data_IF_168581546849
#
_entry.id   IF_168581546849
#
_cell.length_a   1.000
_cell.length_b   1.000
_cell.length_c   1.000
_cell.angle_alpha   90.00
_cell.angle_beta   90.00
_cell.angle_gamma   90.00
#
_symmetry.space_group_name_H-M   'P 1'
#
loop_
_entity.id
_entity.type
_entity.pdbx_description
1 polymer ?
#
# COMPACT_ATOMS: atom_id res chain seq x y z
N UNK A 1 -3.55 -14.38 8.44
CA UNK A 1 -2.35 -13.08 9.32
C UNK A 1 -3.32 -12.05 9.12
N UNK A 2 -3.56 -11.28 8.41
CA UNK A 2 -3.64 -9.63 8.72
C UNK A 2 -5.04 -9.69 9.14
N UNK A 3 -6.30 -10.68 8.67
CA UNK A 3 -7.65 -11.04 9.15
C UNK A 3 -7.63 -11.43 10.46
N UNK A 4 -7.15 -12.93 10.95
CA UNK A 4 -6.81 -13.33 11.99
C UNK A 4 -6.78 -12.31 13.23
N UNK A 5 -5.64 -11.15 13.41
CA UNK A 5 -4.81 -9.68 13.79
C UNK A 5 -6.45 -8.86 13.56
N UNK A 6 -6.84 -8.89 12.81
CA UNK A 6 -8.22 -7.85 13.01
C UNK A 6 -9.52 -8.86 14.04
N UNK A 7 -9.76 -9.86 13.49
CA UNK A 7 -10.32 -10.94 14.99
C UNK A 7 -9.80 -11.00 16.08
N UNK A 8 -8.91 -11.01 16.09
CA UNK A 8 -7.83 -10.41 17.49
C UNK A 8 -8.12 -9.38 18.11
N UNK A 9 -7.99 -8.29 17.38
CA UNK A 9 -7.81 -6.62 17.96
C UNK A 9 -9.52 -6.40 18.05
N UNK A 10 -10.43 -7.16 17.63
CA UNK A 10 -11.92 -7.01 17.75
C UNK A 10 -12.72 -7.37 18.91
N UNK A 11 -12.02 -8.47 19.22
CA UNK A 11 -12.04 -8.99 20.34
C UNK A 11 -11.72 -8.71 21.38
N UNK A 12 -10.88 -8.10 21.31
CA UNK A 12 -9.83 -7.27 21.85
C UNK A 12 -10.63 -5.86 22.44
N UNK A 13 -10.87 -4.95 21.44
CA UNK A 13 -11.65 -4.01 21.46
C UNK A 13 -12.77 -4.17 22.42
N UNK A 14 -13.92 -4.96 22.19
CA UNK A 14 -15.06 -5.54 23.03
C UNK A 14 -14.61 -6.13 24.24
N UNK A 15 -13.66 -6.91 24.42
CA UNK A 15 -13.20 -7.01 25.96
C UNK A 15 -13.04 -5.92 26.67
N UNK A 16 -12.06 -4.92 26.36
CA UNK A 16 -11.29 -3.56 26.77
C UNK A 16 -12.89 -2.71 26.80
N UNK A 17 -13.90 -2.20 26.10
CA UNK A 17 -15.31 -2.01 26.20
C UNK A 17 -16.18 -2.42 27.49
N UNK A 18 -16.26 -3.81 27.98
CA UNK A 18 -16.85 -4.14 28.94
C UNK A 18 -15.82 -4.53 29.80
N UNK A 19 -14.72 -4.44 30.34
CA UNK A 19 -13.76 -4.41 31.38
C UNK A 19 -13.29 -3.40 32.08
N UNK A 20 -12.81 -2.58 31.20
CA UNK A 20 -12.23 -1.18 31.43
C UNK A 20 -13.12 -0.09 31.97
N UNK A 21 -12.39 1.20 32.86
CA UNK A 21 -13.17 2.38 33.16
C UNK A 21 -12.14 3.37 33.25
N UNK A 22 -13.06 5.00 33.03
CA UNK A 22 -12.06 5.59 32.56
C UNK A 22 -10.82 6.12 34.05
N UNK A 23 -11.35 5.67 34.90
CA UNK A 23 -10.68 5.72 36.21
C UNK A 23 -9.30 4.52 36.69
N UNK A 24 -9.26 3.79 35.44
CA UNK A 24 -8.24 2.67 35.77
C UNK A 24 -6.86 3.13 35.80
N UNK A 25 -6.16 2.57 36.65
CA UNK A 25 -4.54 3.00 36.87
C UNK A 25 -4.00 2.17 35.58
N UNK A 26 -2.64 2.58 35.36
CA UNK A 26 -2.32 1.42 34.35
C UNK A 26 -1.64 -0.06 34.60
N UNK A 27 -1.79 -0.13 35.53
CA UNK A 27 -1.30 -1.32 36.31
C UNK A 27 -2.78 -1.72 36.06
N UNK A 28 -4.06 -1.90 36.15
CA UNK A 28 -4.39 -2.51 36.30
C UNK A 28 -5.21 -2.51 35.08
N UNK A 29 -4.96 -1.43 33.74
CA UNK A 29 -5.12 -1.73 32.32
C UNK A 29 -3.86 -2.80 31.71
N UNK A 30 -2.90 -3.09 32.58
CA UNK A 30 -2.14 -4.19 31.78
C UNK A 30 -2.56 -5.38 32.50
N UNK A 31 -3.04 -5.28 33.79
CA UNK A 31 -4.05 -6.14 34.47
C UNK A 31 -4.84 -7.59 33.29
N UNK A 32 -5.33 -6.22 32.72
CA UNK A 32 -6.70 -6.72 31.54
C UNK A 32 -5.86 -6.87 30.43
N UNK A 33 -4.87 -6.33 29.94
CA UNK A 33 -4.39 -6.97 28.79
C UNK A 33 -3.75 -8.25 29.06
N UNK A 34 -3.25 -8.90 30.09
CA UNK A 34 -2.40 -9.92 30.65
C UNK A 34 -3.99 -11.09 30.50
N UNK A 35 -4.87 -11.02 31.49
CA UNK A 35 -6.15 -11.43 31.36
C UNK A 35 -6.54 -11.71 30.13
N UNK A 36 -6.61 -10.86 29.23
CA UNK A 36 -7.37 -10.94 27.85
C UNK A 36 -6.15 -12.06 27.08
N UNK A 37 -4.95 -11.53 26.92
CA UNK A 37 -4.09 -12.54 26.36
C UNK A 37 -4.13 -14.48 27.05
N UNK A 38 -4.27 -14.37 28.28
CA UNK A 38 -4.39 -15.56 28.50
C UNK A 38 -5.85 -16.43 28.34
N UNK A 39 -6.75 -15.88 28.18
CA UNK A 39 -8.03 -15.90 27.98
C UNK A 39 -8.39 -16.27 26.49
N UNK A 40 -7.74 -15.41 25.54
CA UNK A 40 -7.54 -15.90 24.18
C UNK A 40 -6.45 -16.73 23.50
N UNK A 41 -5.19 -16.71 24.57
CA UNK A 41 -4.22 -17.98 24.17
C UNK A 41 -4.91 -20.03 24.82
N UNK A 42 -5.30 -19.99 25.83
CA UNK A 42 -6.43 -20.78 26.26
C UNK A 42 -7.73 -20.99 25.19
N UNK A 43 -8.21 -20.51 24.67
CA UNK A 43 -9.06 -20.42 23.76
C UNK A 43 -8.48 -21.54 22.43
N UNK A 44 -7.51 -20.72 21.89
CA UNK A 44 -6.60 -21.19 21.04
C UNK A 44 -6.27 -22.66 21.17
N UNK A 45 -5.45 -23.02 22.56
CA UNK A 45 -4.63 -23.99 22.53
C UNK A 45 -5.83 -24.79 22.59
N UNK A 46 -7.10 -25.09 23.34
CA UNK A 46 -7.82 -25.83 23.20
C UNK A 46 -8.52 -26.51 21.78
N UNK A 47 -7.80 -26.28 20.77
CA UNK A 47 -8.15 -26.88 19.49
C UNK A 47 -9.93 -28.19 19.51
N UNK A 48 -10.45 -27.37 18.95
CA UNK A 48 -11.38 -27.86 18.04
C UNK A 48 -12.59 -28.90 18.33
N UNK A 49 -12.56 -29.55 19.48
CA UNK A 49 -13.09 -30.74 19.18
C UNK A 49 -14.24 -30.80 20.72
N UNK A 50 -14.31 -29.89 21.13
CA UNK A 50 -15.70 -28.92 21.99
C UNK A 50 -16.04 -27.47 22.05
N UNK A 51 -16.09 -26.84 21.25
CA UNK A 51 -16.84 -25.38 21.00
C UNK A 51 -17.89 -25.30 21.23
N UNK A 52 -18.64 -26.00 22.03
CA UNK A 52 -20.19 -25.64 22.11
C UNK A 52 -20.38 -24.44 23.15
N UNK A 53 -19.40 -23.71 22.65
CA UNK A 53 -19.92 -21.83 22.99
C UNK A 53 -20.77 -21.47 21.52
N UNK A 54 -22.11 -20.90 21.17
CA UNK A 54 -22.12 -20.49 20.28
C UNK A 54 -22.03 -19.57 19.91
N UNK A 55 -21.35 -19.74 18.96
CA UNK A 55 -20.91 -19.18 18.21
C UNK A 55 -21.48 -17.69 17.52
N UNK A 56 -20.84 -16.86 17.95
CA UNK A 56 -21.30 -15.52 17.36
C UNK A 56 -21.92 -15.13 16.07
N UNK A 57 -22.76 -14.68 15.51
CA UNK A 57 -22.48 -14.18 13.70
C UNK A 57 -21.26 -13.60 13.47
N UNK A 58 -20.79 -12.95 14.76
CA UNK A 58 -19.54 -11.66 13.78
C UNK A 58 -18.55 -13.17 13.89
N UNK A 59 -18.08 -14.10 14.57
CA UNK A 59 -17.03 -14.95 14.14
C UNK A 59 -17.28 -16.47 13.09
N UNK A 60 -18.61 -16.54 12.81
CA UNK A 60 -19.06 -17.10 11.58
C UNK A 60 -18.65 -16.08 10.77
N UNK A 61 -19.14 -14.69 10.42
CA UNK A 61 -18.53 -14.29 9.14
C UNK A 61 -17.00 -13.78 9.15
N UNK A 62 -15.97 -13.99 9.91
CA UNK A 62 -14.92 -13.70 10.05
C UNK A 62 -14.23 -15.55 9.58
N UNK A 63 -14.92 -16.11 9.96
CA UNK A 63 -14.37 -17.48 9.74
C UNK A 63 -14.94 -17.45 8.07
N UNK A 64 -15.72 -17.32 7.65
CA UNK A 64 -16.40 -17.36 6.16
C UNK A 64 -15.46 -16.52 5.51
N UNK A 65 -15.41 -15.05 5.88
CA UNK A 65 -14.25 -14.17 4.94
C UNK A 65 -12.94 -14.99 5.03
N UNK A 66 -12.36 -15.22 5.82
CA UNK A 66 -10.67 -16.31 5.87
C UNK A 66 -10.93 -17.15 4.78
N UNK A 67 -11.97 -18.32 5.06
CA UNK A 67 -12.31 -19.16 3.84
C UNK A 67 -12.11 -18.66 2.67
N UNK A 68 -13.27 -17.60 2.45
CA UNK A 68 -13.29 -16.98 0.86
C UNK A 68 -12.22 -16.51 0.37
N UNK A 69 -10.81 -16.04 1.31
CA UNK A 69 -9.54 -15.35 0.72
C UNK A 69 -8.73 -16.10 0.31
N UNK A 70 -9.29 -17.66 0.98
CA UNK A 70 -7.86 -18.58 1.33
C UNK A 70 -7.81 -19.44 -0.06
N UNK A 71 -9.28 -19.56 -0.54
CA UNK A 71 -9.33 -20.74 -1.50
C UNK A 71 -9.22 -20.09 -2.86
N UNK A 72 -8.41 -21.61 -3.53
CA UNK A 72 -8.42 -21.42 -4.89
C UNK A 72 -9.37 -21.65 -5.96
N UNK A 73 -10.58 -22.01 -5.12
CA UNK A 73 -11.77 -22.29 -6.26
C UNK A 73 -12.99 -21.06 -6.03
N UNK A 74 -13.17 -20.07 -7.15
CA UNK A 74 -14.04 -19.32 -7.50
C UNK A 74 -15.68 -19.87 -7.28
N UNK A 75 -15.72 -21.28 -6.91
CA UNK A 75 -17.41 -21.62 -6.55
C UNK A 75 -17.19 -21.53 -5.42
N UNK A 76 -16.40 -22.06 -4.68
CA UNK A 76 -16.03 -21.72 -2.83
C UNK A 76 -15.92 -20.28 -2.71
N UNK A 77 -15.19 -19.67 -3.12
CA UNK A 77 -15.30 -18.48 -3.00
C UNK A 77 -16.43 -17.62 -2.92
N UNK A 78 -17.24 -17.19 -4.04
CA UNK A 78 -18.89 -17.08 -4.03
C UNK A 78 -19.57 -17.50 -3.32
N UNK A 79 -19.32 -19.03 -3.27
CA UNK A 79 -20.30 -19.45 -2.08
C UNK A 79 -19.95 -18.63 -0.43
N UNK A 80 -19.02 -18.69 -0.12
CA UNK A 80 -18.16 -18.32 0.86
C UNK A 80 -19.27 -16.83 1.14
N UNK A 81 -18.43 -16.12 0.41
CA UNK A 81 -19.17 -14.76 0.08
C UNK A 81 -20.44 -14.18 0.42
N UNK A 82 -21.16 -15.02 -0.30
CA UNK A 82 -23.12 -15.05 -0.24
C UNK A 82 -23.22 -15.63 1.08
N UNK A 83 -22.93 -16.35 1.89
CA UNK A 83 -23.09 -16.47 2.78
C UNK A 83 -22.82 -15.49 3.99
N UNK A 84 -21.72 -14.91 3.95
CA UNK A 84 -21.78 -13.38 4.94
C UNK A 84 -22.53 -12.66 4.64
N UNK A 85 -22.78 -12.33 3.35
CA UNK A 85 -23.79 -10.88 2.49
C UNK A 85 -25.32 -11.54 3.38
N UNK A 86 -25.53 -12.82 3.80
CA UNK A 86 -27.07 -13.18 4.44
C UNK A 86 -27.10 -13.00 6.00
N UNK A 87 -25.61 -12.83 6.49
CA UNK A 87 -25.50 -12.58 7.90
C UNK A 87 -25.65 -10.82 7.94
N UNK A 88 -24.61 -10.51 7.24
CA UNK A 88 -24.28 -9.01 7.26
C UNK A 88 -24.14 -8.60 5.43
N UNK A 89 -25.45 -7.99 5.51
CA UNK A 89 -25.97 -7.28 3.96
C UNK A 89 -24.62 -5.80 3.84
N UNK A 90 -24.21 -5.39 4.88
CA UNK A 90 -23.51 -4.38 4.48
C UNK A 90 -21.79 -4.59 4.43
N UNK A 91 -21.84 -6.29 4.23
CA UNK A 91 -20.06 -6.38 4.39
C UNK A 91 -19.70 -6.09 3.05
N UNK A 92 -18.46 -5.30 3.23
CA UNK A 92 -17.76 -4.75 1.85
C UNK A 92 -16.22 -5.78 0.98
N UNK A 93 -16.26 -6.49 2.20
CA UNK A 93 -15.61 -7.57 1.97
C UNK A 93 -15.89 -8.69 1.30
N UNK A 94 -17.13 -9.07 1.56
CA UNK A 94 -17.67 -9.69 0.93
C UNK A 94 -18.03 -9.52 -0.50
N UNK A 95 -18.55 -8.27 -0.65
CA UNK A 95 -18.77 -7.81 -1.98
C UNK A 95 -17.64 -7.54 -3.28
N UNK A 96 -16.50 -7.53 -2.24
CA UNK A 96 -14.64 -7.16 -2.57
C UNK A 96 -14.87 -8.75 -3.87
N UNK A 97 -15.14 -9.72 -2.90
CA UNK A 97 -14.71 -10.95 -2.96
C UNK A 97 -15.81 -11.53 -4.08
N UNK A 98 -17.01 -11.18 -4.35
CA UNK A 98 -17.65 -11.29 -5.39
C UNK A 98 -17.34 -10.39 -6.69
N UNK A 99 -17.01 -9.25 -6.40
CA UNK A 99 -16.80 -8.67 -7.86
C UNK A 99 -15.18 -8.74 -7.99
N UNK A 100 -14.35 -9.53 -7.77
CA UNK A 100 -13.10 -9.24 -8.26
C UNK A 100 -12.89 -11.06 -8.98
N UNK A 101 -13.85 -11.88 -7.85
CA UNK A 101 -14.21 -13.13 -8.72
C UNK A 101 -14.91 -12.93 -9.61
N UNK A 102 -16.12 -12.35 -9.94
CA UNK A 102 -16.60 -12.51 -11.49
C UNK A 102 -16.61 -11.84 -12.05
N UNK A 103 -15.43 -10.33 -11.76
CA UNK A 103 -14.83 -9.64 -12.88
C UNK A 103 -14.14 -10.01 -14.05
N UNK A 104 -14.51 -9.64 -15.17
CA UNK A 104 -14.27 -10.44 -16.30
C UNK A 104 -13.05 -9.47 -17.41
N UNK A 105 -12.84 -8.11 -16.93
CA UNK A 105 -11.57 -7.50 -16.98
C UNK A 105 -11.19 -6.14 -16.40
N UNK A 106 -10.43 -5.88 -16.41
CA UNK A 106 -10.21 -4.08 -15.45
C UNK A 106 -11.36 -3.51 -15.61
N UNK A 107 -12.30 -3.38 -16.57
CA UNK A 107 -13.03 -2.07 -16.86
C UNK A 107 -14.38 -2.70 -16.06
N UNK A 108 -14.69 -3.98 -16.29
CA UNK A 108 -15.88 -4.63 -15.08
C UNK A 108 -15.63 -4.57 -14.13
N UNK A 109 -14.13 -4.57 -13.81
CA UNK A 109 -13.89 -4.51 -11.87
C UNK A 109 -14.20 -3.30 -11.44
N UNK A 110 -13.47 -1.97 -12.21
CA UNK A 110 -13.90 -0.77 -11.94
C UNK A 110 -15.20 -0.74 -11.79
N UNK A 111 -16.03 -0.52 -12.78
CA UNK A 111 -17.48 -0.44 -13.19
C UNK A 111 -18.09 -1.07 -11.60
N UNK A 112 -17.30 -2.74 -11.09
CA UNK A 112 -18.09 -2.97 -9.94
C UNK A 112 -18.00 -2.27 -8.43
N UNK A 113 -15.95 -2.10 -8.31
CA UNK A 113 -15.83 -1.50 -7.24
C UNK A 113 -16.65 0.35 -6.85
N UNK A 114 -16.75 0.74 -8.04
CA UNK A 114 -17.78 2.15 -8.02
C UNK A 114 -18.77 1.90 -7.54
N UNK A 115 -19.76 0.59 -7.67
CA UNK A 115 -20.66 0.30 -7.35
C UNK A 115 -20.91 0.31 -5.35
N UNK A 116 -19.59 -0.69 -5.21
CA UNK A 116 -19.22 -1.24 -3.58
C UNK A 116 -18.41 0.11 -2.85
N UNK A 117 -18.25 0.96 -3.65
CA UNK A 117 -17.65 2.25 -3.22
C UNK A 117 -19.34 3.10 -2.44
N UNK A 118 -19.71 3.39 -3.68
CA UNK A 118 -21.18 4.05 -3.33
C UNK A 118 -21.60 3.43 -2.00
N UNK A 119 -22.01 1.69 -1.98
CA UNK A 119 -22.60 1.67 -0.65
C UNK A 119 -21.70 1.68 0.29
N UNK A 120 -20.28 1.54 0.15
CA UNK A 120 -19.39 1.86 1.58
C UNK A 120 -19.22 3.48 1.53
N UNK A 121 -19.91 4.36 0.75
CA UNK A 121 -20.09 5.73 1.20
C UNK A 121 -20.98 6.27 2.19
N UNK A 122 -22.34 5.28 1.59
CA UNK A 122 -23.35 5.10 2.13
C UNK A 122 -23.52 4.97 3.54
N UNK A 123 -22.83 4.07 4.17
CA UNK A 123 -22.38 2.90 5.23
C UNK A 123 -21.13 4.05 6.15
N UNK A 124 -20.41 4.51 5.64
CA UNK A 124 -19.55 5.73 6.46
C UNK A 124 -20.31 6.83 6.61
N UNK A 125 -20.83 7.18 5.89
CA UNK A 125 -22.21 8.16 6.58
C UNK A 125 -22.87 7.64 7.85
N UNK A 126 -23.53 6.75 7.77
CA UNK A 126 -24.86 6.72 8.13
C UNK A 126 -24.07 6.24 9.61
N UNK A 127 -22.92 5.29 9.88
CA UNK A 127 -22.48 4.70 10.76
C UNK A 127 -21.67 5.74 11.65
N UNK A 128 -21.70 7.01 10.83
CA UNK A 128 -20.77 8.39 11.33
C UNK A 128 -19.43 8.77 11.43
N UNK A 129 -19.09 7.67 10.82
CA UNK A 129 -17.28 7.63 10.24
C UNK A 129 -16.66 8.96 9.63
N UNK A 130 -17.47 9.43 8.48
CA UNK A 130 -17.34 10.83 8.33
C UNK A 130 -16.93 12.38 9.48
N UNK A 131 -17.14 11.85 10.05
CA UNK A 131 -17.00 12.56 11.97
C UNK A 131 -16.27 13.04 11.77
N UNK A 132 -15.35 14.30 12.04
CA UNK A 132 -14.04 15.18 11.97
C UNK A 132 -13.08 14.49 13.00
N UNK A 133 -13.93 14.00 13.65
CA UNK A 133 -13.06 13.32 14.53
C UNK A 133 -12.33 12.01 13.96
N UNK A 134 -12.84 11.20 13.35
CA UNK A 134 -12.55 9.83 12.75
C UNK A 134 -11.17 10.05 11.55
N UNK A 135 -11.39 11.78 10.85
CA UNK A 135 -10.99 11.68 9.51
C UNK A 135 -9.62 11.83 9.85
N UNK A 136 -8.79 10.96 9.25
CA UNK A 136 -7.70 10.25 9.53
C UNK A 136 -6.82 9.29 10.14
N UNK A 137 -8.07 8.48 10.85
CA UNK A 137 -8.01 7.46 11.97
C UNK A 137 -8.62 6.50 10.96
N UNK A 138 -8.88 6.10 9.88
CA UNK A 138 -9.96 4.91 9.29
C UNK A 138 -9.15 3.87 9.89
N UNK A 139 -7.97 3.53 9.34
CA UNK A 139 -7.39 2.58 9.44
C UNK A 139 -6.98 2.46 10.81
N UNK A 140 -7.54 3.04 12.24
CA UNK A 140 -7.09 2.26 13.34
C UNK A 140 -8.74 1.96 13.61
N UNK A 141 -9.77 2.43 13.10
CA UNK A 141 -11.31 2.05 13.18
C UNK A 141 -11.55 0.76 12.33
N UNK A 142 -11.32 -0.01 12.96
CA UNK A 142 -11.56 -1.93 12.32
C UNK A 142 -12.71 -1.60 11.46
N UNK A 143 -13.98 -1.16 11.90
CA UNK A 143 -15.04 -1.01 11.17
C UNK A 143 -14.57 -0.64 9.20
N UNK A 144 -13.98 0.43 9.51
CA UNK A 144 -13.63 1.11 8.12
C UNK A 144 -12.58 0.84 7.10
N UNK A 145 -12.07 -0.65 7.70
CA UNK A 145 -10.81 -0.75 6.99
C UNK A 145 -11.20 -1.74 5.86
N UNK A 146 -12.52 -2.36 5.51
CA UNK A 146 -13.05 -2.96 4.23
C UNK A 146 -13.25 -1.66 3.61
N UNK A 147 -13.82 -0.44 4.19
CA UNK A 147 -13.81 0.65 2.63
C UNK A 147 -12.59 1.31 2.36
N UNK A 148 -11.71 1.30 3.33
CA UNK A 148 -9.86 1.41 2.88
C UNK A 148 -9.71 0.35 1.66
N UNK A 149 -9.34 -0.54 1.93
CA UNK A 149 -9.11 -1.48 1.02
C UNK A 149 -10.06 -1.16 0.06
N UNK A 150 -10.87 -0.90 -0.16
CA UNK A 150 -12.14 -0.74 -1.59
C UNK A 150 -11.25 -0.18 -2.28
N UNK A 151 -11.34 1.27 -1.70
CA UNK A 151 -10.61 2.92 -2.22
C UNK A 151 -9.58 2.30 -2.64
N UNK A 152 -8.36 1.94 -1.90
CA UNK A 152 -7.22 1.82 -2.72
C UNK A 152 -6.93 0.50 -3.58
N UNK A 153 -8.08 -0.43 -3.85
CA UNK A 153 -8.14 -1.55 -5.34
C UNK A 153 -8.53 -0.34 -5.99
N UNK A 154 -9.65 0.74 -5.80
CA UNK A 154 -10.30 1.03 -6.96
C UNK A 154 -9.09 2.29 -7.79
N UNK A 155 -8.50 3.17 -6.76
CA UNK A 155 -7.24 3.45 -7.41
C UNK A 155 -6.34 3.15 -7.98
N UNK A 156 -5.82 1.45 -7.55
CA UNK A 156 -5.10 0.96 -8.40
C UNK A 156 -5.33 0.29 -9.73
N UNK A 157 -6.88 0.16 -9.91
CA UNK A 157 -7.52 -0.38 -11.29
C UNK A 157 -7.59 0.89 -11.73
N UNK A 158 -7.37 2.11 -11.75
CA UNK A 158 -7.84 3.75 -12.11
C UNK A 158 -6.61 4.01 -12.89
N UNK A 159 -5.07 3.35 -11.94
CA UNK A 159 -4.21 4.03 -12.50
C UNK A 159 -3.86 3.16 -13.75
N UNK A 160 -3.86 1.44 -13.22
CA UNK A 160 -3.89 0.58 -14.50
C UNK A 160 -4.53 0.82 -15.79
N UNK A 161 -5.41 1.87 -15.65
CA UNK A 161 -6.37 1.94 -16.99
C UNK A 161 -6.04 3.26 -17.35
N UNK A 162 -5.02 3.72 -16.88
CA UNK A 162 -4.75 5.31 -17.37
C UNK A 162 -5.08 6.09 -17.15
N UNK A 163 -6.46 5.75 -16.15
CA UNK A 163 -6.87 7.20 -15.73
C UNK A 163 -5.86 7.89 -14.59
N UNK A 164 -5.49 8.28 -14.80
CA UNK A 164 -3.94 8.35 -13.45
C UNK A 164 -4.66 9.94 -12.95
N UNK A 165 -5.31 10.71 -13.41
CA UNK A 165 -6.18 12.13 -12.74
C UNK A 165 -6.67 11.39 -11.41
N UNK A 166 -7.51 10.42 -12.18
CA UNK A 166 -8.54 9.97 -11.14
C UNK A 166 -7.72 9.40 -10.11
N UNK A 167 -6.55 8.15 -10.38
CA UNK A 167 -6.13 7.80 -9.36
C UNK A 167 -5.97 8.84 -8.29
N UNK A 168 -4.84 9.44 -8.64
CA UNK A 168 -4.51 10.99 -7.71
C UNK A 168 -5.27 11.14 -6.96
N UNK A 169 -6.86 11.49 -7.54
CA UNK A 169 -7.97 12.06 -6.54
C UNK A 169 -7.83 11.02 -4.94
N UNK A 170 -8.02 9.75 -5.26
CA UNK A 170 -8.15 8.80 -4.75
C UNK A 170 -7.60 8.32 -3.86
N UNK A 171 -5.73 8.56 -4.18
CA UNK A 171 -4.95 8.29 -3.36
C UNK A 171 -4.53 9.42 -2.30
N UNK A 172 -4.95 10.95 -2.53
CA UNK A 172 -5.43 11.79 -1.88
C UNK A 172 -6.23 11.79 -1.04
N UNK A 173 -7.35 11.31 -1.13
CA UNK A 173 -8.88 11.14 -0.13
C UNK A 173 -8.20 9.73 0.78
N UNK A 174 -7.70 8.91 0.48
CA UNK A 174 -7.18 7.72 1.20
C UNK A 174 -6.26 8.61 2.25
N UNK A 175 -5.29 9.25 1.75
CA UNK A 175 -4.13 10.09 2.84
C UNK A 175 -4.78 10.73 3.28
N UNK A 176 -5.95 11.41 3.10
CA UNK A 176 -6.97 12.25 4.09
C UNK A 176 -7.38 11.54 5.04
N UNK A 177 -7.98 10.49 4.56
CA UNK A 177 -8.86 9.78 5.40
C UNK A 177 -7.86 8.64 6.69
N UNK A 178 -6.66 8.48 6.43
CA UNK A 178 -5.58 7.68 6.73
C UNK A 178 -4.54 8.30 7.10
N UNK A 179 -4.28 9.14 7.88
CA UNK A 179 -3.22 10.21 7.64
C UNK A 179 -1.98 8.97 7.91
N UNK A 180 -1.69 8.12 8.77
CA UNK A 180 -0.71 7.64 9.13
C UNK A 180 -0.28 6.56 7.74
N UNK A 181 -1.07 6.44 6.94
CA UNK A 181 -0.46 5.59 5.49
C UNK A 181 -0.15 4.11 5.94
N UNK A 182 -0.81 3.74 6.83
CA UNK A 182 -0.89 2.35 6.56
C UNK A 182 -0.78 1.16 5.63
N UNK A 183 -1.51 2.10 4.83
CA UNK A 183 -1.40 1.13 3.39
C UNK A 183 -0.48 1.08 2.32
N UNK A 184 0.13 2.57 2.73
CA UNK A 184 1.46 2.53 2.21
C UNK A 184 1.07 3.15 0.51
N UNK A 185 -0.03 3.87 0.21
CA UNK A 185 -0.38 4.71 -0.62
C UNK A 185 0.24 6.17 -1.12
N UNK A 186 1.22 6.15 -0.28
CA UNK A 186 1.86 7.63 -0.56
C UNK A 186 3.32 7.55 -1.79
N UNK A 187 3.54 6.16 -1.76
CA UNK A 187 4.85 5.93 -2.62
C UNK A 187 4.00 5.63 -3.86
N UNK A 188 2.70 4.54 -4.27
CA UNK A 188 2.23 4.89 -5.45
C UNK A 188 1.67 6.91 -5.77
N UNK A 189 1.22 7.71 -4.99
CA UNK A 189 0.75 8.86 -4.82
C UNK A 189 2.39 9.50 -5.68
N UNK A 190 3.24 9.62 -5.06
CA UNK A 190 4.42 10.09 -5.51
C UNK A 190 4.92 9.71 -7.03
N UNK A 191 5.02 8.24 -7.68
CA UNK A 191 5.04 7.85 -8.44
C UNK A 191 4.17 8.90 -9.83
N UNK A 192 2.63 8.84 -9.04
CA UNK A 192 1.76 10.11 -9.64
C UNK A 192 2.31 11.07 -10.13
N UNK A 193 2.32 11.75 -8.96
CA UNK A 193 3.07 13.07 -9.07
C UNK A 193 4.14 13.54 -10.15
N UNK A 194 5.10 12.61 -9.69
CA UNK A 194 6.49 12.47 -10.98
C UNK A 194 5.72 12.64 -12.14
N UNK A 195 4.93 11.76 -12.81
CA UNK A 195 4.18 11.47 -13.75
C UNK A 195 3.57 12.64 -13.72
N UNK A 196 2.79 14.00 -13.48
CA UNK A 196 2.43 14.72 -14.19
C UNK A 196 3.79 15.80 -13.40
N UNK A 197 4.79 15.90 -13.41
CA UNK A 197 5.99 16.53 -12.93
C UNK A 197 5.29 18.01 -11.92
N UNK A 198 4.51 17.69 -11.38
CA UNK A 198 4.04 17.62 -9.81
C UNK A 198 4.81 18.63 -8.44
N UNK A 199 5.96 18.99 -8.57
CA UNK A 199 6.80 19.02 -7.61
C UNK A 199 6.39 19.48 -6.92
N UNK A 200 5.33 20.70 -6.47
CA UNK A 200 5.01 21.16 -5.14
C UNK A 200 4.32 20.11 -4.33
N UNK A 201 3.64 19.19 -5.17
CA UNK A 201 2.68 17.99 -4.29
C UNK A 201 3.58 16.70 -4.05
N UNK A 202 4.95 16.85 -4.80
CA UNK A 202 5.61 15.62 -4.75
C UNK A 202 6.92 15.93 -3.56
N UNK A 203 6.88 17.17 -3.10
CA UNK A 203 8.05 17.28 -2.17
C UNK A 203 7.02 17.99 -1.31
N UNK A 204 5.58 17.96 -0.93
CA UNK A 204 4.67 17.94 0.20
C UNK A 204 4.46 16.96 1.22
N UNK A 205 4.47 16.01 -0.12
CA UNK A 205 3.97 14.14 0.32
C UNK A 205 5.57 13.98 1.15
N UNK A 206 6.74 14.17 0.44
CA UNK A 206 7.88 13.92 0.87
C UNK A 206 7.94 14.76 2.38
N UNK A 207 7.86 15.60 2.30
CA UNK A 207 8.24 16.33 3.99
C UNK A 207 6.93 15.68 5.20
N UNK A 208 5.86 15.16 4.78
CA UNK A 208 4.81 15.34 5.72
C UNK A 208 5.37 13.37 6.06
N UNK A 209 6.13 12.65 5.26
CA UNK A 209 6.29 11.87 5.76
C UNK A 209 8.03 11.52 6.29
N UNK A 210 8.83 12.69 6.61
CA UNK A 210 9.75 12.66 7.36
C UNK A 210 10.72 12.84 6.60
N UNK A 211 10.34 12.99 4.79
CA UNK A 211 11.46 12.71 3.86
C UNK A 211 12.37 11.14 3.78
N UNK A 212 11.59 10.47 4.15
CA UNK A 212 11.95 8.96 3.76
C UNK A 212 12.77 8.77 3.30
N UNK A 213 13.88 8.59 3.41
CA UNK A 213 14.86 8.30 1.87
C UNK A 213 14.62 6.55 1.75
N UNK A 214 13.58 6.59 1.34
CA UNK A 214 13.32 4.74 0.35
C UNK A 214 13.85 5.07 -0.82
N UNK A 215 13.44 4.22 -1.54
CA UNK A 215 13.71 3.91 -2.80
C UNK A 215 12.38 4.33 -3.92
N UNK A 216 11.33 4.07 -3.06
CA UNK A 216 9.81 4.52 -3.44
C UNK A 216 9.72 5.86 -3.82
N UNK A 217 10.40 6.50 -2.88
CA UNK A 217 10.62 8.02 -2.18
C UNK A 217 11.29 8.86 -3.45
N UNK A 218 12.29 8.25 -3.66
CA UNK A 218 13.61 9.00 -3.91
C UNK A 218 13.45 9.00 -5.74
N UNK A 219 13.20 7.40 -6.03
CA UNK A 219 13.34 6.88 -6.88
C UNK A 219 12.50 8.17 -8.35
N UNK A 220 11.33 8.13 -7.90
CA UNK A 220 10.17 8.97 -8.62
C UNK A 220 10.76 10.84 -8.91
N UNK A 221 10.96 11.29 -7.26
CA UNK A 221 11.44 12.22 -7.37
C UNK A 221 12.45 12.43 -8.59
N UNK A 222 13.55 11.85 -8.59
CA UNK A 222 14.84 11.75 -9.36
C UNK A 222 13.97 11.63 -10.98
N UNK A 223 12.93 11.30 -11.15
CA UNK A 223 12.47 11.08 -12.58
C UNK A 223 11.44 12.27 -12.94
N UNK A 224 10.92 12.99 -11.56
CA UNK A 224 10.08 14.20 -11.46
C UNK A 224 11.61 15.33 -12.18
N UNK A 225 12.12 15.07 -11.62
CA UNK A 225 13.49 16.29 -11.95
C UNK A 225 13.86 16.40 -13.17
N UNK A 226 13.87 15.00 -13.34
CA UNK A 226 14.85 14.57 -14.97
C UNK A 226 13.78 14.94 -15.91
N UNK A 227 12.70 14.61 -16.12
CA UNK A 227 11.12 15.51 -16.99
C UNK A 227 11.60 16.56 -16.92
N UNK A 228 11.72 17.22 -15.73
CA UNK A 228 11.82 19.02 -15.49
C UNK A 228 13.28 19.55 -16.58
N UNK A 229 13.72 18.40 -17.01
CA UNK A 229 15.25 19.18 -17.45
C UNK A 229 16.41 19.42 -16.02
N UNK A 230 16.22 19.34 -15.08
CA UNK A 230 16.87 19.27 -13.67
C UNK A 230 17.87 18.36 -13.49
N UNK A 231 19.09 17.97 -14.55
CA UNK A 231 19.59 16.90 -14.36
C UNK A 231 20.42 16.68 -12.80
N UNK A 232 20.91 17.92 -12.53
CA UNK A 232 21.53 18.32 -10.99
C UNK A 232 20.60 18.05 -10.10
N UNK A 233 19.56 18.33 -10.25
CA UNK A 233 18.93 17.86 -8.85
C UNK A 233 18.16 16.38 -9.30
N UNK A 234 18.25 15.86 -10.02
CA UNK A 234 17.71 14.19 -10.67
C UNK A 234 18.83 13.69 -9.99
N UNK A 235 20.27 14.16 -10.32
CA UNK A 235 21.51 13.31 -10.41
C UNK A 235 21.70 13.32 -8.48
N UNK A 236 21.46 14.57 -7.86
CA UNK A 236 21.61 14.50 -6.11
C UNK A 236 20.29 13.62 -5.35
N UNK A 237 19.49 13.55 -6.37
CA UNK A 237 18.20 12.39 -5.59
C UNK A 237 18.54 11.02 -6.07
N UNK A 238 19.18 10.44 -6.87
CA UNK A 238 19.48 9.38 -7.08
C UNK A 238 21.05 9.11 -6.12
N UNK A 239 21.79 9.69 -6.00
CA UNK A 239 23.07 9.97 -5.00
C UNK A 239 22.51 9.63 -3.58
N UNK A 240 21.27 10.11 -3.56
CA UNK A 240 20.84 9.50 -1.68
C UNK A 240 20.46 8.50 -2.37
N UNK A 241 19.91 7.99 -3.24
CA UNK A 241 19.36 6.30 -3.08
C UNK A 241 20.50 5.52 -2.98
N UNK A 242 21.62 5.67 -3.85
CA UNK A 242 23.30 5.46 -3.75
C UNK A 242 24.07 5.11 -2.92
N UNK A 243 23.59 6.20 -1.13
CA UNK A 243 24.30 5.65 -0.24
C UNK A 243 23.36 4.39 0.37
N UNK A 244 22.59 4.14 0.66
CA UNK A 244 21.74 3.25 1.26
C UNK A 244 21.58 1.80 -0.01
N UNK A 245 21.57 1.80 -1.18
CA UNK A 245 20.97 0.69 -2.25
C UNK A 245 22.58 0.44 -3.05
N UNK A 246 23.24 -0.41 -2.44
CA UNK A 246 24.48 -0.83 -3.12
C UNK A 246 23.83 -1.25 -4.39
N UNK A 247 24.88 -0.99 -5.66
CA UNK A 247 24.44 -1.77 -6.97
C UNK A 247 23.81 -1.06 -7.38
N UNK A 248 23.10 0.39 -7.56
CA UNK A 248 22.28 1.06 -7.70
C UNK A 248 22.50 1.14 -9.87
N UNK A 249 23.93 1.65 -9.75
CA UNK A 249 24.40 1.74 -11.30
C UNK A 249 24.34 0.53 -12.10
N UNK A 250 24.49 -0.72 -11.15
CA UNK A 250 24.54 -2.28 -12.06
C UNK A 250 23.34 -2.48 -12.55
N UNK A 251 22.26 -2.14 -11.90
CA UNK A 251 20.67 -2.09 -11.95
C UNK A 251 20.24 -1.62 -12.78
N UNK A 252 20.67 -0.38 -13.15
CA UNK A 252 20.48 0.51 -14.22
C UNK A 252 21.32 -0.38 -15.45
N UNK A 253 22.16 -0.69 -15.39
CA UNK A 253 23.16 -1.17 -16.46
C UNK A 253 22.40 -2.53 -17.05
N UNK A 254 22.04 -3.47 -15.90
CA UNK A 254 21.27 -4.67 -16.51
C UNK A 254 20.00 -4.54 -16.81
N UNK A 255 18.98 -3.35 -16.70
CA UNK A 255 17.26 -2.88 -17.03
C UNK A 255 17.95 -2.65 -18.42
N UNK A 256 19.08 -1.93 -19.15
CA UNK A 256 19.59 -1.51 -20.22
C UNK A 256 19.62 -2.62 -21.37
N UNK A 257 19.76 -3.74 -20.29
CA UNK A 257 20.58 -5.27 -20.78
C UNK A 257 18.91 -6.00 -21.09
N UNK A 258 17.88 -6.07 -20.71
CA UNK A 258 17.17 -6.36 -20.61
C UNK A 258 17.21 -7.51 -19.39
N UNK A 259 17.81 -7.47 -18.86
CA UNK A 259 17.86 -8.49 -17.56
C UNK A 259 17.04 -8.22 -16.26
N UNK A 260 15.86 -7.55 -16.73
CA UNK A 260 14.68 -7.01 -15.72
C UNK A 260 14.09 -8.01 -15.05
N UNK A 261 13.30 -9.30 -15.94
CA UNK A 261 13.18 -10.68 -15.46
C UNK A 261 14.00 -11.55 -14.17
N UNK A 262 15.45 -11.59 -14.29
CA UNK A 262 16.37 -11.90 -13.70
C UNK A 262 16.25 -11.22 -11.69
N UNK A 263 15.24 -9.82 -11.68
CA UNK A 263 15.16 -9.27 -10.57
C UNK A 263 14.13 -9.77 -10.41
N UNK A 264 12.94 -9.49 -11.18
CA UNK A 264 11.35 -10.11 -10.25
C UNK A 264 11.76 -11.48 -10.13
N UNK A 265 12.28 -12.50 -10.93
CA UNK A 265 13.06 -14.11 -10.32
C UNK A 265 13.26 -14.26 -9.02
N UNK A 266 14.58 -12.97 -8.45
CA UNK A 266 14.84 -12.93 -7.52
C UNK A 266 13.92 -12.82 -6.29
N UNK A 267 13.20 -11.59 -6.72
CA UNK A 267 12.30 -10.91 -5.76
C UNK A 267 11.26 -12.34 -5.37
N UNK A 268 10.60 -13.08 -6.09
CA UNK A 268 9.60 -14.25 -5.88
C UNK A 268 9.95 -15.47 -5.26
N UNK A 269 11.34 -15.35 -4.95
CA UNK A 269 12.29 -16.75 -4.11
C UNK A 269 12.65 -15.98 -2.91
N UNK A 270 13.00 -14.86 -2.80
CA UNK A 270 14.15 -14.54 -1.65
C UNK A 270 12.48 -13.17 -0.68
N UNK A 271 11.53 -12.40 -1.14
CA UNK A 271 11.20 -11.94 -0.49
C UNK A 271 11.70 -10.51 -0.54
N UNK A 272 10.47 -9.25 -0.43
CA UNK A 272 10.59 -8.20 -0.17
C UNK A 272 12.27 -7.83 0.64
N UNK A 273 13.20 -7.11 0.35
CA UNK A 273 14.35 -6.70 0.79
C UNK A 273 14.00 -5.08 1.22
N UNK A 274 14.00 -4.13 1.89
CA UNK A 274 14.29 -2.74 2.03
C UNK A 274 15.15 -2.04 1.25
N UNK A 275 15.48 -1.22 1.00
CA UNK A 275 17.14 -0.41 0.68
C UNK A 275 17.97 -1.12 0.03
N UNK A 276 17.46 -2.24 -0.96
CA UNK A 276 17.73 -2.72 -1.86
C UNK A 276 17.70 -2.74 -3.72
N UNK A 277 18.25 -3.81 -4.23
CA UNK A 277 17.66 -3.74 -5.35
C UNK A 277 16.50 -4.13 -6.00
N UNK A 278 15.06 -4.89 -4.93
CA UNK A 278 14.19 -5.99 -4.60
C UNK A 278 13.19 -4.20 -4.75
N UNK A 279 13.37 -3.25 -3.96
CA UNK A 279 12.64 -2.02 -3.76
C UNK A 279 13.12 -1.21 -5.59
N UNK A 280 14.19 -1.49 -5.99
CA UNK A 280 14.17 -0.65 -7.22
C UNK A 280 13.65 -1.67 -8.38
N UNK A 281 13.22 -2.66 -8.43
CA UNK A 281 12.76 -3.38 -9.15
C UNK A 281 11.42 -3.47 -8.58
N UNK A 282 10.47 -3.56 -7.44
CA UNK A 282 9.07 -3.06 -6.94
C UNK A 282 8.98 -1.91 -7.59
N UNK A 283 9.40 -0.41 -7.48
CA UNK A 283 8.88 0.26 -7.91
C UNK A 283 9.13 0.73 -9.17
N UNK A 284 9.97 -0.05 -10.33
CA UNK A 284 9.85 0.63 -11.28
C UNK A 284 8.61 -0.50 -12.29
N UNK A 285 8.87 -1.76 -11.98
CA UNK A 285 7.21 -2.23 -12.09
C UNK A 285 6.08 -1.83 -11.73
N UNK A 286 5.74 -1.35 -10.54
CA UNK A 286 4.16 -0.92 -9.92
C UNK A 286 3.98 0.17 -10.64
N UNK A 287 4.89 1.10 -11.19
CA UNK A 287 4.81 2.38 -11.83
C UNK A 287 5.67 2.52 -12.77
N UNK A 288 5.54 1.54 -13.64
CA UNK A 288 5.91 1.42 -15.25
C UNK A 288 5.91 2.80 -16.11
N UNK A 289 4.26 2.88 -15.95
CA UNK A 289 4.11 4.55 -16.75
C UNK A 289 4.86 5.56 -16.47
N UNK A 290 5.16 5.66 -15.33
CA UNK A 290 6.27 6.72 -15.13
C UNK A 290 7.57 6.64 -16.03
N UNK A 291 8.50 5.50 -16.09
CA UNK A 291 9.71 4.68 -16.24
C UNK A 291 9.14 4.75 -18.42
N UNK A 292 8.12 4.68 -18.46
CA UNK A 292 7.67 4.62 -20.10
C UNK A 292 7.86 5.71 -20.63
N UNK A 293 7.16 6.75 -19.79
CA UNK A 293 7.37 8.56 -20.59
C UNK A 293 8.62 9.21 -20.44
N UNK A 294 9.89 8.39 -19.44
CA UNK A 294 10.95 9.06 -19.37
C UNK A 294 11.82 7.76 -19.52
N UNK A 295 11.74 7.43 -21.27
CA UNK A 295 12.50 6.29 -21.59
C UNK A 295 13.66 6.42 -21.81
N UNK A 296 14.71 7.53 -21.44
CA UNK A 296 16.01 8.17 -21.40
C UNK A 296 16.80 8.17 -20.15
N UNK A 297 15.35 7.88 -19.51
CA UNK A 297 16.31 8.31 -17.90
C UNK A 297 16.74 7.04 -17.13
N UNK A 298 16.93 5.60 -17.86
CA UNK A 298 17.53 5.15 -17.60
C UNK A 298 18.65 4.88 -17.91
N UNK A 299 18.79 5.11 -19.17
CA UNK A 299 20.49 5.40 -19.51
C UNK A 299 21.31 5.89 -19.44
N UNK A 300 20.46 7.51 -18.77
CA UNK A 300 20.99 9.11 -18.55
C UNK A 300 21.35 8.66 -16.74
N UNK A 301 20.64 7.42 -16.18
CA UNK A 301 21.13 7.22 -14.91
C UNK A 301 22.11 6.82 -14.31
N UNK A 302 22.27 5.86 -15.75
CA UNK A 302 23.53 4.57 -15.80
C UNK A 302 24.79 5.60 -16.22
N UNK A 303 24.58 5.94 -16.78
CA UNK A 303 26.15 7.42 -17.59
C UNK A 303 26.54 8.16 -16.55
N UNK A 304 25.43 8.68 -15.51
CA UNK A 304 25.80 9.86 -15.13
C UNK A 304 26.29 9.29 -13.23
N UNK A 305 25.63 7.82 -13.36
CA UNK A 305 25.82 7.27 -11.72
C UNK A 305 27.65 6.63 -11.98
N UNK A 306 28.51 7.39 -10.84
CA UNK A 306 29.68 6.99 -10.93
C UNK A 306 30.67 8.00 -11.88
N UNK A 307 30.44 8.89 -12.01
CA UNK A 307 31.03 10.27 -12.78
C UNK A 307 31.84 10.77 -11.04
N UNK A 308 32.46 10.98 -10.95
CA UNK A 308 33.47 11.67 -10.17
C UNK A 308 32.77 12.86 -10.51
N UNK A 309 32.12 13.87 -9.36
CA UNK A 309 31.14 15.30 -9.69
C UNK A 309 32.70 16.22 -9.32
N UNK A 310 34.00 16.38 -9.79
CA UNK A 310 35.16 17.23 -9.39
C UNK A 310 36.51 16.66 -10.59
N UNK A 311 36.61 16.58 -11.61
CA UNK A 311 37.35 16.78 -12.81
C UNK A 311 37.34 18.04 -13.45
N UNK A 312 38.24 19.29 -12.82
CA UNK A 312 38.24 20.13 -13.38
C UNK A 312 38.58 20.45 -14.89
N UNK A 313 37.60 21.19 -15.83
CA UNK A 313 38.10 20.97 -17.31
C UNK A 313 39.51 21.26 -17.65
N UNK A 314 40.53 20.05 -18.10
CA UNK A 314 41.50 20.76 -18.81
C UNK A 314 41.11 21.78 -19.68
N UNK A 315 42.22 22.79 -19.33
CA UNK A 315 42.08 23.97 -20.69
C UNK A 315 42.67 23.47 -21.54
N UNK A 316 42.29 23.68 -22.97
CA UNK A 316 42.51 23.49 -24.39
C UNK A 316 43.26 24.63 -24.37
N UNK A 317 44.77 24.17 -23.95
CA UNK A 317 45.71 25.32 -24.79
C UNK A 317 45.82 25.31 -26.38
N UNK A 318 45.17 26.07 -26.61
CA UNK A 318 45.48 26.21 -28.18
C UNK A 318 47.01 26.59 -28.39
N UNK A 319 47.25 25.61 -29.01
CA UNK A 319 49.00 26.23 -30.15
C UNK A 319 48.76 26.87 -30.81
N UNK A 320 49.13 27.89 -30.96
CA UNK A 320 49.08 28.61 -32.00
C UNK A 320 50.45 28.17 -33.63
N UNK A 321 50.24 27.67 -34.74
CA UNK A 321 50.88 27.76 -35.83
C UNK A 321 49.89 29.23 -36.38
#
# INVERSE_FOLDING_TARGET
>A
MHREIEKMYKQFKKFMEEHSTEEMSESEIRKLIDEFERQYNESTMKGEEDNSFDESDSEKIYDYLEMAFETEDDSKRLKYAKEVLKMDKDNLDAEYLIASTDAKDSIDMLNRLEKILKHGNEIMEREGFMDEENIGEFWEIVETRPYMRIKQSYAEILAENGMMKKAVKEYEEILKLNENDNLGVRFRLMSLYAFFEDEENALKLYKKYNGQNSVQMLLPISVLYFKKGEFTKSLNYLKKIEKNVKGLKKFFKDMMNERGEFYLNQLSSMGYRPFSTDELILSMTENDYLFLTASSFVEWAYEKLGKKTGGKSKKVVKLKK
#
